data_IF_303931716389
#
_entry.id   IF_303931716389
#
_cell.length_a   1.000
_cell.length_b   1.000
_cell.length_c   1.000
_cell.angle_alpha   90.00
_cell.angle_beta   90.00
_cell.angle_gamma   90.00
#
_symmetry.space_group_name_H-M   'P 1'
#
loop_
_entity.id
_entity.type
_entity.pdbx_description
1 polymer ?
#
# COMPACT_ATOMS: atom_id res chain seq x y z
N UNK A 1 6.59 21.15 22.47
CA UNK A 1 5.56 20.88 20.91
C UNK A 1 4.37 19.67 20.84
N UNK A 2 3.44 19.90 20.26
CA UNK A 2 2.36 18.87 20.23
C UNK A 2 2.92 17.72 18.94
N UNK A 3 3.30 16.33 18.95
CA UNK A 3 3.22 15.58 17.66
C UNK A 3 2.30 16.02 16.80
N UNK A 4 2.81 16.33 15.51
CA UNK A 4 1.59 16.23 14.66
C UNK A 4 2.20 14.99 13.44
N UNK A 5 1.10 13.99 12.69
CA UNK A 5 1.39 13.07 11.65
C UNK A 5 -0.29 13.26 10.66
N UNK A 6 0.44 12.90 9.47
CA UNK A 6 -0.13 12.80 8.71
C UNK A 6 -0.25 11.14 8.49
N UNK A 7 -1.74 10.37 8.65
CA UNK A 7 -1.69 9.08 8.34
C UNK A 7 -2.41 8.25 6.42
N UNK A 8 -1.65 7.99 6.16
CA UNK A 8 -2.29 7.07 4.54
C UNK A 8 -2.17 5.73 4.77
N UNK A 9 -3.50 4.97 3.97
CA UNK A 9 -3.71 3.84 3.72
C UNK A 9 -3.13 3.29 1.94
N UNK A 10 -3.01 2.29 1.78
CA UNK A 10 -2.40 1.54 0.56
C UNK A 10 -2.66 0.55 0.23
N UNK A 11 -3.29 -0.18 -0.83
CA UNK A 11 -2.72 -1.54 -0.50
C UNK A 11 -2.60 -1.90 -2.27
N UNK A 12 -2.05 -3.06 -2.01
CA UNK A 12 -1.66 -4.49 -3.17
C UNK A 12 -3.33 -5.26 -3.37
N UNK A 13 -3.85 -4.66 -4.50
CA UNK A 13 -5.47 -4.76 -5.03
C UNK A 13 -4.93 -5.96 -6.21
N UNK A 14 -5.40 -7.27 -5.64
CA UNK A 14 -5.32 -8.46 -6.97
C UNK A 14 -6.23 -8.61 -7.35
N UNK A 15 -6.80 -9.42 -8.48
CA UNK A 15 -7.81 -9.46 -9.57
C UNK A 15 -8.01 -11.26 -9.28
N UNK A 16 -8.55 -12.20 -9.63
CA UNK A 16 -8.64 -13.69 -9.94
C UNK A 16 -7.76 -14.09 -11.05
N UNK A 17 -6.88 -13.12 -11.54
CA UNK A 17 -5.89 -13.70 -12.47
C UNK A 17 -4.44 -13.03 -12.28
N UNK A 18 -4.13 -12.48 -10.70
CA UNK A 18 -3.19 -12.66 -9.23
C UNK A 18 -2.62 -11.35 -10.22
N UNK A 19 -3.37 -10.44 -11.16
CA UNK A 19 -2.94 -9.21 -11.62
C UNK A 19 -3.07 -8.36 -10.27
N UNK A 20 -2.44 -7.10 -10.61
CA UNK A 20 -1.79 -6.08 -9.68
C UNK A 20 -2.67 -4.85 -10.19
N UNK A 21 -3.77 -4.12 -9.13
CA UNK A 21 -4.51 -3.11 -10.28
C UNK A 21 -2.48 -1.84 -9.72
N UNK A 22 -2.65 -0.92 -10.42
CA UNK A 22 -2.11 -0.11 -10.83
C UNK A 22 -2.16 0.99 -10.87
N UNK A 23 -1.73 2.51 -10.74
CA UNK A 23 -2.74 3.49 -10.75
C UNK A 23 -1.39 4.37 -11.40
N UNK A 24 -1.34 5.36 -12.63
CA UNK A 24 -0.07 5.99 -12.82
C UNK A 24 -0.88 8.25 -12.78
N UNK A 25 0.15 8.37 -11.74
CA UNK A 25 -0.10 9.66 -10.96
C UNK A 25 0.98 10.71 -12.02
N UNK A 26 0.44 11.96 -12.33
CA UNK A 26 1.40 12.34 -12.99
C UNK A 26 2.55 12.83 -12.65
N UNK A 27 2.63 13.04 -11.53
CA UNK A 27 3.78 13.51 -10.65
C UNK A 27 4.61 12.44 -10.31
N UNK A 28 4.15 11.18 -9.72
CA UNK A 28 4.96 9.79 -9.30
C UNK A 28 5.08 9.12 -10.29
N UNK A 29 4.49 8.81 -11.26
CA UNK A 29 4.24 7.83 -12.03
C UNK A 29 3.34 6.51 -11.56
N UNK A 30 4.27 5.73 -11.84
CA UNK A 30 3.21 3.88 -11.67
C UNK A 30 3.17 4.03 -10.27
N UNK A 31 2.69 3.17 -9.51
CA UNK A 31 2.00 3.02 -8.25
C UNK A 31 0.90 2.48 -7.63
N UNK A 32 0.62 1.79 -6.48
CA UNK A 32 -0.48 1.07 -5.89
C UNK A 32 -1.42 2.11 -5.37
N UNK A 33 -2.75 2.07 -5.44
CA UNK A 33 -3.54 3.34 -5.05
C UNK A 33 -3.76 3.52 -3.41
N UNK A 34 -4.05 4.32 -2.90
CA UNK A 34 -3.54 5.18 -1.59
C UNK A 34 -3.81 6.44 -1.54
N UNK A 35 -4.19 7.00 -0.48
CA UNK A 35 -3.60 8.16 0.05
C UNK A 35 -4.13 8.42 1.02
N UNK A 36 -4.10 9.86 2.06
CA UNK A 36 -4.29 9.99 3.60
C UNK A 36 -5.77 9.60 4.07
N UNK A 37 -5.65 9.42 5.41
CA UNK A 37 -7.04 8.67 6.08
C UNK A 37 -7.76 10.48 6.46
N UNK A 38 -9.17 10.52 6.21
CA UNK A 38 -9.63 11.69 6.66
C UNK A 38 -9.94 11.63 8.21
N UNK A 39 -10.20 13.05 8.47
CA UNK A 39 -10.84 12.73 9.79
C UNK A 39 -12.24 12.41 9.87
N UNK A 40 -12.31 10.99 11.11
CA UNK A 40 -13.55 10.37 11.05
C UNK A 40 -13.75 8.94 10.35
N UNK A 41 -12.40 8.83 9.55
CA UNK A 41 -12.55 7.43 8.88
C UNK A 41 -12.10 6.50 9.89
N UNK A 42 -12.19 5.08 9.12
CA UNK A 42 -11.77 4.23 9.64
C UNK A 42 -10.80 3.52 8.55
N UNK A 43 -9.74 3.06 9.02
CA UNK A 43 -8.55 2.37 8.04
C UNK A 43 -9.31 1.99 6.59
N UNK A 44 -10.12 0.83 6.73
CA UNK A 44 -11.23 0.53 5.97
C UNK A 44 -11.74 1.50 4.92
N UNK A 45 -12.65 2.22 5.30
CA UNK A 45 -13.37 3.05 4.66
C UNK A 45 -12.27 3.85 3.79
N UNK A 46 -11.29 4.45 4.61
CA UNK A 46 -10.09 5.04 3.94
C UNK A 46 -9.71 4.63 2.34
N UNK A 47 -9.38 3.45 2.77
CA UNK A 47 -9.32 2.67 1.92
C UNK A 47 -9.54 2.57 0.82
N UNK A 48 -10.86 1.78 1.01
CA UNK A 48 -11.97 1.85 0.10
C UNK A 48 -12.55 3.09 -1.00
N UNK A 49 -12.65 4.19 0.04
CA UNK A 49 -12.94 5.61 -0.84
C UNK A 49 -11.41 5.77 -1.96
N UNK A 50 -10.58 5.92 -1.21
CA UNK A 50 -8.98 6.04 -2.03
C UNK A 50 -8.80 5.21 -3.52
N UNK A 51 -9.03 3.86 -3.28
CA UNK A 51 -9.80 2.90 -4.74
C UNK A 51 -10.28 3.60 -5.40
N UNK A 52 -11.64 3.72 -4.91
CA UNK A 52 -12.63 3.80 -5.80
C UNK A 52 -12.50 5.19 -6.53
N UNK A 53 -11.87 6.72 -5.53
CA UNK A 53 -11.43 7.68 -6.71
C UNK A 53 -10.26 7.14 -7.21
N UNK A 54 -9.26 6.99 -6.97
CA UNK A 54 -8.07 6.54 -7.91
C UNK A 54 -8.21 5.78 -9.24
N UNK A 55 -9.26 4.82 -8.99
CA UNK A 55 -9.09 3.37 -9.89
C UNK A 55 -10.81 3.34 -10.36
N UNK A 56 -11.68 3.56 -9.20
CA UNK A 56 -13.24 3.13 -10.20
C UNK A 56 -13.59 1.67 -9.39
N UNK A 57 -13.00 0.88 -8.79
CA UNK A 57 -12.98 -0.31 -8.29
C UNK A 57 -13.77 -0.80 -6.73
N UNK A 58 -13.89 -1.29 -6.82
CA UNK A 58 -14.25 -1.47 -5.14
C UNK A 58 -13.81 -3.15 -4.72
N UNK A 59 -13.14 -3.02 -3.41
CA UNK A 59 -11.83 -4.07 -3.12
C UNK A 59 -12.50 -4.62 -1.47
N UNK A 60 -12.04 -5.38 -1.37
CA UNK A 60 -12.33 -6.05 0.29
C UNK A 60 -10.69 -6.49 0.66
N UNK A 61 -10.18 -6.08 1.93
CA UNK A 61 -9.03 -5.93 2.77
C UNK A 61 -8.87 -7.16 2.81
N UNK A 62 -7.77 -7.86 2.77
CA UNK A 62 -7.58 -9.66 2.69
C UNK A 62 -6.11 -9.34 4.05
N UNK A 63 -5.46 -8.62 4.41
CA UNK A 63 -4.23 -8.96 4.93
C UNK A 63 -3.50 -7.51 5.39
N UNK A 64 -2.98 -7.43 6.26
CA UNK A 64 -2.27 -6.25 6.35
C UNK A 64 -0.47 -6.94 5.85
N UNK A 65 0.35 -5.62 5.86
CA UNK A 65 1.87 -5.88 5.65
C UNK A 65 2.88 -5.20 6.28
N UNK A 66 2.04 -3.59 6.74
CA UNK A 66 3.29 -3.28 7.65
C UNK A 66 3.22 -1.73 7.57
N UNK A 67 4.06 -1.42 8.35
CA UNK A 67 3.95 0.34 8.44
C UNK A 67 5.29 0.72 7.72
N UNK A 68 5.16 2.32 7.07
CA UNK A 68 6.42 2.62 6.13
C UNK A 68 5.94 4.22 6.72
N UNK A 69 7.41 4.74 7.64
CA UNK A 69 6.91 6.31 7.82
C UNK A 69 8.14 7.09 7.25
N UNK A 70 7.70 8.30 6.50
CA UNK A 70 8.45 9.28 5.90
C UNK A 70 8.68 10.19 6.98
N UNK A 71 10.01 9.81 7.46
CA UNK A 71 10.76 10.90 8.71
C UNK A 71 11.04 11.89 8.22
N UNK A 72 11.12 12.52 7.24
CA UNK A 72 11.07 14.17 7.14
C UNK A 72 10.16 14.94 6.76
N UNK A 73 8.71 13.74 6.59
CA UNK A 73 7.65 14.49 6.58
C UNK A 73 6.47 14.52 7.50
N UNK A 74 7.20 13.49 8.44
CA UNK A 74 5.81 13.06 9.59
C UNK A 74 4.87 12.04 8.90
N UNK A 75 4.99 11.35 7.63
CA UNK A 75 3.40 10.71 6.83
C UNK A 75 3.59 9.05 7.64
N UNK A 76 3.09 8.85 7.91
CA UNK A 76 3.01 7.19 8.53
C UNK A 76 2.11 6.23 7.74
N UNK A 77 2.37 5.51 6.57
CA UNK A 77 1.63 4.73 5.52
C UNK A 77 1.47 3.61 5.86
N UNK A 78 -0.13 2.91 6.11
CA UNK A 78 -0.07 1.71 6.33
C UNK A 78 -0.48 0.72 5.44
N UNK A 79 0.22 -0.31 5.05
CA UNK A 79 0.14 -0.90 3.71
C UNK A 79 -0.81 -2.41 4.12
N UNK A 80 -1.79 -2.55 3.31
CA UNK A 80 -2.53 -3.75 3.29
C UNK A 80 -3.03 -4.71 1.99
N UNK A 81 -3.08 -5.55 1.79
CA UNK A 81 -3.66 -6.63 0.78
C UNK A 81 -5.03 -6.30 0.59
N UNK A 82 -5.51 -6.71 -0.42
CA UNK A 82 -7.06 -6.37 -0.96
C UNK A 82 -7.34 -7.16 -2.29
N UNK A 83 -8.64 -7.57 -2.18
CA UNK A 83 -9.04 -8.40 -3.40
C UNK A 83 -10.44 -7.35 -4.28
N UNK A 84 -9.86 -7.36 -5.36
CA UNK A 84 -10.89 -6.34 -5.89
C UNK A 84 -12.33 -7.46 -6.17
N UNK A 85 -13.53 -6.99 -5.65
CA UNK A 85 -15.22 -7.03 -5.92
C UNK A 85 -15.69 -6.94 -6.90
N UNK A 86 -15.39 -5.84 -7.46
CA UNK A 86 -16.48 -5.23 -8.30
C UNK A 86 -15.76 -3.95 -9.02
N UNK A 87 -16.65 -2.94 -10.25
CA UNK A 87 -16.34 -2.36 -10.56
C UNK A 87 -15.53 -2.11 -11.63
N UNK A 88 -15.26 -0.94 -12.55
CA UNK A 88 -14.55 -1.03 -13.88
C UNK A 88 -13.63 0.26 -13.80
N UNK A 89 -12.44 -0.05 -14.14
CA UNK A 89 -11.04 0.80 -14.13
C UNK A 89 -11.76 1.85 -15.00
N UNK A 90 -11.48 2.91 -13.99
CA UNK A 90 -11.86 4.43 -14.67
C UNK A 90 -10.66 5.07 -14.15
N UNK A 91 -9.91 6.00 -15.00
CA UNK A 91 -8.78 7.25 -14.58
C UNK A 91 -9.66 8.41 -14.23
N UNK A 92 -8.78 8.79 -13.45
CA UNK A 92 -9.36 10.64 -12.82
C UNK A 92 -8.03 11.23 -12.89
N UNK A 93 -8.57 12.46 -12.66
CA UNK A 93 -7.49 13.72 -12.50
C UNK A 93 -6.34 13.47 -11.54
N UNK A 94 -6.12 12.48 -10.98
CA UNK A 94 -4.96 12.04 -9.99
C UNK A 94 -4.26 11.12 -10.45
N UNK A 95 -5.17 10.03 -11.14
CA UNK A 95 -4.66 8.86 -11.72
C UNK A 95 -5.10 8.61 -13.17
N UNK A 96 -4.01 9.38 -14.24
CA UNK A 96 -4.19 9.50 -15.96
C UNK A 96 -4.56 8.01 -16.38
N UNK A 97 -3.88 7.00 -15.74
CA UNK A 97 -4.19 5.74 -16.85
C UNK A 97 -4.42 4.74 -15.30
N UNK A 98 -5.25 3.93 -15.37
CA UNK A 98 -5.61 2.58 -14.55
C UNK A 98 -5.20 1.23 -15.14
N UNK A 99 -4.47 0.53 -14.62
CA UNK A 99 -4.31 -0.99 -15.30
C UNK A 99 -4.21 -1.96 -14.62
N UNK A 100 -4.94 -3.43 -15.15
CA UNK A 100 -4.18 -4.52 -13.77
C UNK A 100 -2.61 -4.81 -14.93
N UNK A 101 -1.67 -5.50 -13.88
CA UNK A 101 -0.46 -5.61 -14.46
C UNK A 101 0.00 -6.96 -13.23
N UNK A 102 0.42 -7.63 -14.08
CA UNK A 102 1.30 -8.61 -13.62
C UNK A 102 2.18 -8.22 -13.09
N UNK A 103 2.60 -9.27 -11.85
CA UNK A 103 3.45 -8.85 -10.52
C UNK A 103 5.12 -8.01 -11.25
N UNK A 104 5.37 -9.00 -11.90
CA UNK A 104 6.91 -8.84 -13.40
C UNK A 104 6.50 -7.26 -13.68
N UNK A 105 5.19 -7.12 -13.93
CA UNK A 105 4.98 -6.31 -15.06
C UNK A 105 4.91 -4.85 -13.89
N UNK A 106 4.32 -4.82 -12.78
CA UNK A 106 4.25 -4.00 -11.73
C UNK A 106 5.58 -3.39 -11.57
N UNK A 107 6.89 -4.55 -11.27
CA UNK A 107 8.14 -4.32 -10.83
C UNK A 107 8.68 -3.62 -11.80
N UNK A 108 8.67 -3.46 -13.17
CA UNK A 108 9.26 -2.90 -14.14
C UNK A 108 8.30 -1.52 -14.57
N UNK A 109 7.13 -1.45 -14.15
CA UNK A 109 6.38 0.30 -14.35
C UNK A 109 6.68 1.15 -13.30
N UNK A 110 7.17 0.35 -11.85
CA UNK A 110 7.37 0.92 -10.78
C UNK A 110 8.59 1.73 -10.44
N UNK A 111 8.96 2.91 -10.82
CA UNK A 111 10.56 3.23 -10.89
C UNK A 111 10.51 3.95 -9.49
N UNK A 112 9.72 4.50 -8.93
CA UNK A 112 10.03 4.90 -7.94
C UNK A 112 10.85 4.44 -6.63
N UNK A 113 12.11 4.42 -5.99
CA UNK A 113 12.45 3.23 -5.04
C UNK A 113 11.63 2.80 -3.71
N UNK A 114 10.95 4.14 -3.42
CA UNK A 114 10.26 3.81 -2.31
C UNK A 114 8.90 2.94 -2.22
N UNK A 115 8.18 3.31 -3.83
CA UNK A 115 7.15 2.77 -3.72
C UNK A 115 7.74 1.15 -4.11
N UNK A 116 8.67 0.66 -4.71
CA UNK A 116 9.26 -0.56 -5.02
C UNK A 116 9.47 -1.12 -3.99
N UNK A 117 10.27 -0.97 -3.06
CA UNK A 117 10.27 -1.39 -1.87
C UNK A 117 8.99 -1.66 -1.21
N UNK A 118 8.19 -0.96 -1.03
CA UNK A 118 6.51 -1.44 -0.41
C UNK A 118 6.27 -2.18 -1.20
N UNK A 119 6.02 -2.35 -2.27
CA UNK A 119 5.61 -3.33 -3.56
C UNK A 119 6.05 -4.67 -3.14
N UNK A 120 7.62 -5.11 -3.06
CA UNK A 120 8.45 -5.65 -2.88
C UNK A 120 7.93 -6.48 -1.55
N UNK A 121 7.74 -5.85 -0.22
CA UNK A 121 6.59 -6.25 1.00
C UNK A 121 5.74 -6.52 0.84
N UNK A 122 4.98 -6.20 0.21
CA UNK A 122 3.42 -6.51 -0.40
C UNK A 122 3.64 -7.75 -0.66
N UNK A 123 4.59 -7.80 -1.66
CA UNK A 123 4.19 -9.32 -2.59
C UNK A 123 5.15 -10.43 -1.93
N UNK A 124 5.80 -10.11 -0.61
CA UNK A 124 6.71 -11.52 -0.04
C UNK A 124 5.77 -12.09 0.94
N UNK A 125 4.87 -12.01 1.09
CA UNK A 125 3.40 -12.95 1.66
C UNK A 125 3.72 -13.59 2.83
N UNK A 126 5.52 -13.15 3.36
CA UNK A 126 5.59 -14.21 4.39
C UNK A 126 4.88 -13.90 5.72
N UNK A 127 4.36 -13.58 6.25
CA UNK A 127 3.35 -13.63 7.60
C UNK A 127 3.98 -12.54 8.50
N UNK A 128 5.05 -11.87 7.88
CA UNK A 128 5.81 -10.70 8.71
C UNK A 128 4.98 -9.41 8.39
N UNK A 129 5.13 -8.84 9.55
CA UNK A 129 4.74 -7.15 9.51
C UNK A 129 5.96 -6.67 8.93
N UNK A 130 5.70 -5.98 7.77
CA UNK A 130 7.21 -4.73 7.76
C UNK A 130 6.97 -3.70 8.34
N UNK A 131 8.11 -3.04 9.31
CA UNK A 131 8.30 -1.67 9.32
C UNK A 131 9.64 -1.07 8.65
N UNK A 132 9.35 -0.09 7.92
CA UNK A 132 10.10 0.82 7.09
C UNK A 132 10.20 2.17 7.02
N UNK A 133 10.86 2.85 7.75
CA UNK A 133 11.48 4.34 7.86
C UNK A 133 12.51 4.70 6.80
N UNK A 134 11.92 5.73 6.48
CA UNK A 134 13.04 6.42 5.30
C UNK A 134 13.24 7.92 4.85
N UNK A 135 13.97 8.54 4.85
CA UNK A 135 14.28 10.03 4.46
C UNK A 135 13.62 9.98 2.65
N UNK A 136 13.14 10.82 2.19
CA UNK A 136 13.36 11.14 0.97
C UNK A 136 14.01 11.36 0.24
N UNK A 137 14.96 12.57 0.43
CA UNK A 137 15.83 13.67 -0.56
C UNK A 137 17.19 13.50 0.70
N UNK A 138 18.19 12.99 -0.19
CA UNK A 138 18.46 12.18 -1.03
C UNK A 138 17.15 10.68 0.00
N UNK A 139 17.04 9.62 -1.02
CA UNK A 139 16.14 8.57 -0.57
C UNK A 139 16.63 7.41 0.52
N UNK A 140 17.01 7.53 1.62
CA UNK A 140 17.96 6.84 2.33
C UNK A 140 16.99 6.07 3.01
N UNK A 141 17.31 4.60 3.77
CA UNK A 141 16.94 4.05 4.22
C UNK A 141 17.44 4.03 6.07
N UNK A 142 15.82 4.39 6.29
CA UNK A 142 16.75 4.51 8.36
C UNK A 142 16.06 3.67 9.12
N UNK A 143 15.22 2.62 8.43
CA UNK A 143 15.11 1.52 9.46
C UNK A 143 14.19 0.33 8.35
N UNK A 144 14.81 -0.88 8.64
CA UNK A 144 14.03 -1.88 7.48
C UNK A 144 13.87 -3.30 8.39
N UNK A 145 12.68 -3.35 9.02
CA UNK A 145 12.81 -4.49 10.20
C UNK A 145 11.61 -5.79 9.99
N UNK A 146 11.44 -6.72 9.95
CA UNK A 146 10.81 -7.28 9.29
C UNK A 146 10.02 -8.28 10.67
N UNK A 147 8.84 -7.92 11.70
CA UNK A 147 8.58 -8.80 12.77
C UNK A 147 7.60 -9.82 12.59
N UNK A 148 7.71 -11.00 13.21
CA UNK A 148 6.41 -11.81 13.14
C UNK A 148 5.37 -11.23 13.25
N UNK A 149 3.98 -11.72 12.39
CA UNK A 149 2.56 -10.91 12.35
C UNK A 149 2.20 -11.74 13.73
N UNK A 150 1.65 -11.62 14.56
CA UNK A 150 0.31 -11.74 16.06
C UNK A 150 1.54 -12.80 16.77
N UNK A 151 0.30 -13.06 17.57
CA UNK A 151 0.76 -14.38 18.70
C UNK A 151 0.77 -16.01 17.74
N UNK A 152 1.78 -16.39 17.75
CA UNK A 152 1.78 -17.79 17.74
C UNK A 152 1.35 -18.77 18.78
N UNK A 153 0.12 -18.52 18.60
CA UNK A 153 -0.73 -19.80 19.33
C UNK A 153 0.33 -21.30 19.73
N UNK A 154 1.29 -21.07 20.55
CA UNK A 154 1.63 -22.43 21.52
C UNK A 154 0.48 -22.82 21.89
N UNK A 155 -0.30 -23.46 20.84
CA UNK A 155 -1.07 -24.63 21.50
C UNK A 155 -0.13 -26.00 21.41
N UNK A 156 0.14 -25.71 22.70
CA UNK A 156 1.09 -27.39 23.34
C UNK A 156 0.11 -28.26 23.36
N UNK A 157 -0.42 -28.79 22.74
CA UNK A 157 -1.21 -30.04 22.77
C UNK A 157 -0.21 -31.46 23.43
N UNK A 158 -0.54 -31.29 24.59
CA UNK A 158 -0.21 -31.80 25.38
C UNK A 158 -0.93 -33.28 25.29
#
# INVERSE_FOLDING_TARGET
>A
MTPTHFVSVAALVTNEKDEILLVNSPWRGWEYPGGLIEPGETFQEALKREVREEAGVEIEITGFVGICKNVGKDIVNIDFTAQYVGGELTPSEESTEVIWATPEKAMELITFPLTKKRLQNMLSGRGEAALFCFRREPFTVVEDVHLPAGLQDNVSTA
#
